data_IF_256653094034
#
_entry.id   IF_256653094034
#
_cell.length_a   1.000
_cell.length_b   1.000
_cell.length_c   1.000
_cell.angle_alpha   90.00
_cell.angle_beta   90.00
_cell.angle_gamma   90.00
#
_symmetry.space_group_name_H-M   'P 1'
#
loop_
_entity.id
_entity.type
_entity.pdbx_description
1 polymer ?
#
# COMPACT_ATOMS: atom_id res chain seq x y z
N UNK A 1 40.11 -1.98 39.40
CA UNK A 1 39.51 -2.94 38.77
C UNK A 1 38.49 -1.59 37.96
N UNK A 2 39.39 -1.51 36.53
CA UNK A 2 39.22 -0.48 35.29
C UNK A 2 37.80 -0.73 34.78
N UNK A 3 36.79 0.24 34.68
CA UNK A 3 35.72 0.20 33.69
C UNK A 3 35.79 1.79 33.18
N UNK A 4 36.26 1.75 32.40
CA UNK A 4 36.21 2.99 31.04
C UNK A 4 35.90 2.39 29.90
N UNK A 5 34.80 3.15 29.15
CA UNK A 5 34.97 3.10 27.81
C UNK A 5 34.26 1.65 27.33
N UNK A 6 32.73 1.55 26.56
CA UNK A 6 33.09 2.87 25.29
C UNK A 6 31.33 3.07 25.45
N UNK A 7 30.82 4.11 25.08
CA UNK A 7 29.23 4.56 24.56
C UNK A 7 29.38 5.51 23.30
N UNK A 8 30.18 5.44 23.20
CA UNK A 8 30.66 6.47 21.50
C UNK A 8 31.17 5.67 20.60
N UNK A 9 30.71 6.53 19.33
CA UNK A 9 31.09 5.88 18.50
C UNK A 9 30.34 4.67 17.57
N UNK A 10 29.22 4.51 17.15
CA UNK A 10 28.49 4.25 15.68
C UNK A 10 27.18 5.00 15.40
N UNK A 11 27.01 5.97 16.25
CA UNK A 11 26.33 6.28 15.30
C UNK A 11 26.35 7.14 14.17
N UNK A 12 25.97 6.39 12.86
CA UNK A 12 26.00 7.14 11.69
C UNK A 12 25.66 8.72 11.56
N UNK A 13 27.04 8.97 11.26
CA UNK A 13 27.37 10.48 10.49
C UNK A 13 26.61 11.32 9.68
N UNK A 14 25.45 11.90 10.29
CA UNK A 14 24.06 12.10 9.18
C UNK A 14 25.43 13.76 8.31
N UNK A 15 25.31 13.39 7.25
CA UNK A 15 26.04 14.48 6.10
C UNK A 15 25.30 15.80 6.52
N UNK A 16 26.09 16.55 6.38
CA UNK A 16 25.76 18.06 6.74
C UNK A 16 24.75 18.41 6.11
N UNK A 17 23.62 18.73 6.24
CA UNK A 17 22.56 19.32 5.13
C UNK A 17 23.19 20.23 4.05
N UNK A 18 22.41 19.92 2.99
CA UNK A 18 22.33 21.21 1.89
C UNK A 18 20.97 21.76 2.03
N UNK A 19 20.76 22.61 2.38
CA UNK A 19 19.72 23.41 2.58
C UNK A 19 18.94 23.94 1.06
N UNK A 20 19.56 23.50 0.17
CA UNK A 20 19.06 23.25 -1.04
C UNK A 20 18.45 21.70 -1.57
N UNK A 21 18.00 21.10 -0.63
CA UNK A 21 17.64 19.93 -0.92
C UNK A 21 16.49 19.70 -0.33
N UNK A 22 16.07 20.71 1.03
CA UNK A 22 14.71 20.41 1.40
C UNK A 22 13.73 20.81 0.56
N UNK A 23 13.55 22.01 -0.29
CA UNK A 23 12.56 21.90 -1.28
C UNK A 23 12.20 20.65 -1.70
N UNK A 24 12.93 19.82 -2.14
CA UNK A 24 12.81 18.95 -3.40
C UNK A 24 12.26 17.69 -2.48
N UNK A 25 12.15 17.72 -0.99
CA UNK A 25 12.40 16.47 -0.43
C UNK A 25 10.88 17.10 0.24
N UNK A 26 10.35 18.17 0.48
CA UNK A 26 9.00 18.64 0.61
C UNK A 26 7.86 18.76 -0.47
N UNK A 27 8.46 19.00 -1.79
CA UNK A 27 7.69 18.69 -3.00
C UNK A 27 7.68 16.94 -2.90
N UNK A 28 8.54 15.82 -2.97
CA UNK A 28 8.55 14.27 -2.63
C UNK A 28 7.32 14.25 -1.64
N UNK A 29 7.65 14.91 -0.52
CA UNK A 29 6.46 14.23 0.23
C UNK A 29 4.92 15.16 -0.22
N UNK A 30 4.65 16.08 -0.51
CA UNK A 30 3.36 16.50 -1.29
C UNK A 30 3.20 15.35 -2.58
N UNK A 31 4.11 15.24 -3.31
CA UNK A 31 3.35 14.00 -4.23
C UNK A 31 3.57 12.65 -3.71
N UNK A 32 4.08 12.53 -2.12
CA UNK A 32 3.58 11.02 -1.86
C UNK A 32 2.57 10.79 -0.95
N UNK A 33 1.72 12.30 -0.59
CA UNK A 33 0.41 11.85 0.28
C UNK A 33 -0.61 12.55 -0.41
N UNK A 34 -0.24 12.97 -1.88
CA UNK A 34 -1.46 13.09 -2.80
C UNK A 34 -1.43 11.62 -3.65
N UNK A 35 -0.34 10.57 -3.69
CA UNK A 35 -0.26 9.17 -4.37
C UNK A 35 -0.82 8.42 -3.54
N UNK A 36 -1.05 8.36 -1.79
CA UNK A 36 -1.33 7.58 -0.91
C UNK A 36 -0.29 7.03 -0.47
N UNK A 37 0.37 5.80 -1.69
CA UNK A 37 1.25 5.24 -1.99
C UNK A 37 2.56 5.03 -1.54
N UNK A 38 3.10 6.61 -1.81
CA UNK A 38 4.30 7.07 -1.44
C UNK A 38 4.50 8.05 -0.20
N UNK A 39 3.47 8.08 0.41
CA UNK A 39 3.58 8.45 1.62
C UNK A 39 4.51 8.17 2.91
N UNK A 40 4.39 7.06 3.01
CA UNK A 40 5.47 6.49 4.01
C UNK A 40 6.32 6.97 3.43
N UNK A 41 7.03 6.23 2.13
CA UNK A 41 8.58 6.49 1.53
C UNK A 41 9.10 7.53 1.44
N UNK A 42 8.78 8.47 1.10
CA UNK A 42 9.04 9.95 1.32
C UNK A 42 9.47 10.48 2.79
N UNK A 43 8.33 9.78 3.33
CA UNK A 43 8.66 10.62 5.22
C UNK A 43 9.73 9.80 5.55
N UNK A 44 10.24 8.47 5.36
CA UNK A 44 11.06 7.56 5.84
C UNK A 44 12.07 7.82 5.35
N UNK A 45 11.99 8.13 4.16
CA UNK A 45 13.45 9.29 3.03
C UNK A 45 14.24 10.22 4.23
N UNK A 46 13.30 11.13 4.23
CA UNK A 46 13.55 12.05 5.00
C UNK A 46 13.30 12.02 6.31
N UNK A 47 12.84 11.21 7.01
CA UNK A 47 13.43 10.81 8.91
C UNK A 47 14.70 10.70 8.64
N UNK A 48 15.25 9.57 8.03
CA UNK A 48 16.55 8.97 7.72
C UNK A 48 17.91 9.93 7.07
N UNK A 49 17.74 10.97 6.17
CA UNK A 49 18.38 11.79 5.33
C UNK A 49 18.33 12.81 6.50
N UNK A 50 17.97 13.14 7.17
CA UNK A 50 17.84 14.77 7.20
C UNK A 50 17.96 14.93 9.40
N UNK A 51 18.47 16.05 9.45
CA UNK A 51 18.42 16.01 11.38
C UNK A 51 17.71 15.46 11.72
N UNK A 52 16.96 15.44 12.97
CA UNK A 52 15.77 15.47 13.59
C UNK A 52 14.44 16.62 13.56
N UNK A 53 15.03 17.16 13.44
CA UNK A 53 13.93 18.78 13.50
C UNK A 53 13.45 18.57 12.01
N UNK A 54 14.38 18.43 10.97
CA UNK A 54 14.14 19.02 9.70
C UNK A 54 12.92 17.74 9.07
N UNK A 55 12.92 16.92 9.61
CA UNK A 55 11.55 15.61 8.60
C UNK A 55 10.26 16.40 9.14
N UNK A 56 10.11 16.45 10.69
CA UNK A 56 9.08 17.38 10.51
C UNK A 56 8.59 18.38 9.80
N UNK A 57 9.37 19.23 9.40
CA UNK A 57 9.27 20.38 8.76
C UNK A 57 9.16 20.35 7.19
N UNK A 58 9.62 19.40 6.49
CA UNK A 58 9.54 18.40 5.42
C UNK A 58 8.17 17.89 5.31
N UNK A 59 8.11 17.48 6.41
CA UNK A 59 6.29 16.23 6.04
C UNK A 59 5.20 17.32 6.73
N UNK A 60 5.29 18.55 7.00
CA UNK A 60 4.42 19.57 7.41
C UNK A 60 4.21 20.47 5.73
N UNK A 61 5.44 20.86 5.50
CA UNK A 61 5.79 21.77 4.24
C UNK A 61 5.06 20.61 2.96
N UNK A 62 5.19 19.17 2.82
CA UNK A 62 4.64 18.35 2.20
C UNK A 62 3.65 18.01 2.11
N UNK A 63 2.88 18.02 2.85
CA UNK A 63 1.56 18.00 3.52
C UNK A 63 0.68 19.13 3.10
N UNK A 64 1.05 20.52 3.18
CA UNK A 64 0.65 21.86 2.90
C UNK A 64 0.78 21.73 1.33
N UNK A 65 1.88 21.36 0.81
CA UNK A 65 2.24 21.43 -0.79
C UNK A 65 0.87 20.48 -1.02
N UNK A 66 0.20 19.30 -0.50
CA UNK A 66 -0.77 18.31 -0.97
C UNK A 66 -2.12 19.04 -0.97
N UNK A 67 -2.07 19.63 -0.01
CA UNK A 67 -3.67 20.32 0.32
C UNK A 67 -3.98 21.59 -0.62
N UNK A 68 -2.82 22.51 -0.80
CA UNK A 68 -3.07 23.76 -1.50
C UNK A 68 -2.54 23.76 -2.83
N UNK A 69 -2.03 22.75 -3.23
CA UNK A 69 -1.01 22.73 -4.46
C UNK A 69 -2.20 21.77 -5.43
N UNK A 70 -2.14 20.63 -4.78
CA UNK A 70 -2.42 19.31 -5.05
C UNK A 70 -3.84 19.36 -5.11
N UNK A 71 -4.74 19.96 -4.48
CA UNK A 71 -6.19 20.07 -4.01
C UNK A 71 -6.64 19.11 -3.13
N UNK A 72 -5.66 18.09 -2.46
CA UNK A 72 -6.16 16.66 -2.06
C UNK A 72 -6.88 16.72 -1.23
N UNK A 73 -7.98 16.01 -1.08
CA UNK A 73 -8.85 16.02 0.18
C UNK A 73 -8.29 16.49 1.95
N UNK A 74 -8.76 17.22 2.48
CA UNK A 74 -7.93 16.96 4.12
C UNK A 74 -8.06 15.95 4.53
N UNK A 75 -9.03 15.14 4.69
CA UNK A 75 -8.90 14.26 5.44
C UNK A 75 -7.71 12.90 5.01
N UNK A 76 -7.67 12.56 3.87
CA UNK A 76 -6.44 11.95 2.72
C UNK A 76 -5.32 12.42 3.37
N UNK A 77 -4.78 13.32 3.05
CA UNK A 77 -3.59 14.15 3.51
C UNK A 77 -3.58 13.78 5.05
N UNK A 78 -3.88 14.07 6.26
CA UNK A 78 -4.15 14.16 7.71
C UNK A 78 -4.07 12.51 7.59
N UNK A 79 -4.98 11.47 7.22
CA UNK A 79 -4.25 10.56 7.25
C UNK A 79 -3.11 9.68 7.14
N UNK A 80 -2.83 9.81 5.84
CA UNK A 80 -1.35 9.85 4.91
C UNK A 80 -0.37 10.47 5.90
N UNK A 81 -0.51 12.06 6.48
CA UNK A 81 0.67 12.18 7.13
C UNK A 81 0.26 11.68 8.53
N UNK A 82 -0.43 11.15 9.19
CA UNK A 82 -0.80 10.73 10.39
C UNK A 82 0.30 8.83 10.52
N UNK A 83 -0.09 8.43 9.23
CA UNK A 83 0.41 6.92 8.93
C UNK A 83 1.85 7.14 8.62
N UNK A 84 2.16 8.14 8.10
CA UNK A 84 3.78 8.13 7.36
C UNK A 84 5.06 8.78 8.53
N UNK A 85 4.01 9.18 9.93
CA UNK A 85 4.81 9.81 11.21
C UNK A 85 4.88 8.69 11.88
N UNK A 86 3.55 7.99 12.12
CA UNK A 86 3.50 7.10 12.72
C UNK A 86 4.67 5.60 12.08
N UNK A 87 4.70 5.68 11.16
CA UNK A 87 5.69 4.46 10.44
C UNK A 87 7.29 5.40 10.80
N UNK A 88 7.30 6.16 10.48
CA UNK A 88 8.63 6.80 10.81
C UNK A 88 9.36 6.57 12.13
N UNK A 89 8.23 6.87 13.13
CA UNK A 89 8.94 6.33 14.19
C UNK A 89 9.34 5.36 14.63
N UNK A 90 8.08 4.57 14.36
CA UNK A 90 8.82 2.80 14.49
C UNK A 90 9.65 2.54 13.88
N UNK A 91 10.22 3.10 12.53
CA UNK A 91 11.43 2.59 12.05
C UNK A 91 12.46 3.29 12.61
N UNK A 92 12.41 4.55 13.30
CA UNK A 92 13.09 4.87 13.76
C UNK A 92 13.55 4.57 15.65
N UNK A 93 12.78 3.75 16.33
CA UNK A 93 12.60 2.78 17.06
C UNK A 93 13.05 1.61 16.84
N UNK A 94 13.52 1.00 15.58
CA UNK A 94 13.75 0.09 15.24
C UNK A 94 12.73 -1.42 15.62
N UNK A 95 11.59 -0.91 15.49
CA UNK A 95 10.81 -1.78 16.06
C UNK A 95 10.91 -2.93 14.50
N UNK A 96 10.14 -4.45 15.21
CA UNK A 96 10.52 -5.50 14.18
C UNK A 96 9.32 -5.27 13.00
N UNK A 97 9.78 -5.58 11.80
CA UNK A 97 8.77 -5.16 10.83
C UNK A 97 7.36 -5.57 11.06
N UNK A 98 7.06 -7.30 11.25
CA UNK A 98 5.82 -7.50 11.75
C UNK A 98 5.05 -6.90 12.45
N UNK A 99 5.60 -6.47 13.52
CA UNK A 99 5.24 -5.43 14.24
C UNK A 99 4.93 -4.40 13.63
N UNK A 100 5.49 -3.51 13.26
CA UNK A 100 5.25 -2.73 11.91
C UNK A 100 3.78 -2.73 11.32
N UNK A 101 3.81 -3.93 10.87
CA UNK A 101 2.56 -4.29 9.91
C UNK A 101 1.56 -4.54 10.04
N UNK A 102 1.38 -4.99 11.71
CA UNK A 102 0.52 -5.15 12.40
C UNK A 102 -0.32 -3.98 12.86
N UNK A 103 0.69 -2.94 14.01
CA UNK A 103 0.88 -2.11 14.08
C UNK A 103 -0.18 -1.02 13.16
N UNK A 104 0.51 -0.78 12.33
CA UNK A 104 -0.16 0.13 10.76
C UNK A 104 -1.32 -0.63 10.85
N UNK A 105 -1.80 -1.55 10.26
CA UNK A 105 -3.17 -2.21 10.07
C UNK A 105 -4.21 -1.47 10.98
N UNK A 106 -3.63 -1.70 12.34
CA UNK A 106 -4.51 -1.66 13.50
C UNK A 106 -5.03 -0.30 13.53
N UNK A 107 -3.92 1.18 13.41
CA UNK A 107 -3.65 2.24 13.55
C UNK A 107 -4.73 2.33 11.71
N UNK A 108 -4.64 2.10 10.93
CA UNK A 108 -5.17 2.41 9.78
C UNK A 108 -6.86 2.15 10.23
N UNK A 109 -6.95 1.17 10.87
CA UNK A 109 -8.39 0.96 10.74
C UNK A 109 -9.17 1.54 11.88
N UNK A 110 -8.77 1.98 12.97
CA UNK A 110 -8.93 3.17 13.92
C UNK A 110 -8.93 4.11 13.46
N UNK A 111 -8.05 4.79 12.53
CA UNK A 111 -8.78 6.20 11.72
C UNK A 111 -9.47 6.30 10.96
N UNK A 112 -10.06 5.17 10.22
CA UNK A 112 -10.89 4.75 8.94
C UNK A 112 -12.09 4.52 9.93
N UNK A 113 -12.08 4.28 11.45
CA UNK A 113 -13.41 4.16 11.53
C UNK A 113 -14.09 5.65 12.52
N UNK A 114 -12.67 6.48 12.83
CA UNK A 114 -12.76 7.60 13.37
C UNK A 114 -13.42 8.63 12.11
N UNK A 115 -12.62 8.24 11.06
CA UNK A 115 -13.13 8.86 9.44
C UNK A 115 -14.26 8.93 9.25
N UNK A 116 -15.01 7.35 9.36
CA UNK A 116 -16.17 7.42 8.96
C UNK A 116 -17.60 8.26 10.36
N UNK A 117 -17.14 7.91 10.92
CA UNK A 117 -17.50 8.38 12.58
C UNK A 117 -17.79 10.17 12.41
N UNK A 118 -16.46 10.89 12.36
CA UNK A 118 -16.90 11.95 12.01
C UNK A 118 -17.70 12.13 10.78
N UNK A 119 -17.66 11.62 9.28
CA UNK A 119 -18.41 12.18 8.38
C UNK A 119 -19.60 11.73 9.03
N UNK A 120 -20.16 11.10 9.71
CA UNK A 120 -21.41 10.64 9.61
C UNK A 120 -22.12 11.57 10.75
N UNK A 121 -21.15 11.91 12.05
CA UNK A 121 -21.95 12.76 13.11
C UNK A 121 -22.60 14.38 12.32
N UNK A 122 -22.44 14.74 11.16
CA UNK A 122 -22.81 15.36 10.39
C UNK A 122 -24.19 15.11 9.81
N UNK A 123 -25.09 13.74 10.33
CA UNK A 123 -25.94 13.26 9.86
C UNK A 123 -26.63 12.09 10.96
N UNK A 124 -27.44 12.67 11.97
CA UNK A 124 -28.20 12.21 13.10
C UNK A 124 -28.21 10.98 13.40
N UNK A 125 -27.34 10.44 14.46
CA UNK A 125 -27.26 9.14 14.98
C UNK A 125 -27.09 7.84 14.16
N UNK A 126 -26.23 7.96 12.99
CA UNK A 126 -26.78 6.79 12.28
C UNK A 126 -25.77 6.04 12.49
N UNK A 127 -26.06 4.79 12.62
CA UNK A 127 -25.05 3.51 12.89
C UNK A 127 -23.79 3.24 12.30
N UNK A 128 -22.60 3.09 12.42
CA UNK A 128 -21.33 2.99 11.10
C UNK A 128 -21.40 2.11 9.55
N UNK A 129 -22.20 1.23 10.01
CA UNK A 129 -22.66 0.60 8.91
C UNK A 129 -23.75 1.29 7.52
N UNK A 130 -24.47 2.32 8.38
CA UNK A 130 -25.51 3.33 7.55
C UNK A 130 -24.57 4.28 6.86
N UNK A 131 -23.54 5.06 8.02
CA UNK A 131 -22.77 5.93 7.29
C UNK A 131 -21.90 5.16 6.34
N UNK A 132 -21.32 4.71 6.11
CA UNK A 132 -20.00 3.89 5.12
C UNK A 132 -20.95 3.58 3.92
N UNK A 133 -22.65 2.89 4.35
CA UNK A 133 -23.25 2.72 3.20
C UNK A 133 -23.50 4.30 2.38
N UNK A 134 -23.78 5.65 2.78
CA UNK A 134 -24.08 6.57 2.37
C UNK A 134 -22.73 7.06 1.59
N UNK A 135 -21.63 6.94 2.20
CA UNK A 135 -20.10 7.03 1.59
C UNK A 135 -19.95 6.53 0.44
N UNK A 136 -20.86 4.84 0.22
CA UNK A 136 -20.45 4.43 -0.80
C UNK A 136 -21.30 5.14 -1.88
N UNK A 137 -22.02 5.17 -2.15
CA UNK A 137 -23.18 5.82 -2.31
C UNK A 137 -22.98 6.98 -3.19
N UNK A 138 -22.42 7.78 -2.33
CA UNK A 138 -22.07 9.07 -3.06
C UNK A 138 -20.66 8.74 -3.83
N UNK A 139 -19.71 7.76 -3.80
CA UNK A 139 -18.82 7.64 -4.21
C UNK A 139 -19.24 7.32 -5.86
N UNK A 140 -20.26 6.36 -5.79
CA UNK A 140 -20.69 5.43 -6.93
C UNK A 140 -21.31 6.71 -7.64
N UNK A 141 -22.07 7.29 -6.78
CA UNK A 141 -22.46 8.99 -7.55
C UNK A 141 -21.97 9.35 -8.50
N UNK A 142 -20.61 10.00 -7.94
CA UNK A 142 -19.50 10.49 -8.46
C UNK A 142 -19.10 10.39 -9.58
N UNK A 143 -18.93 9.07 -9.20
CA UNK A 143 -17.92 8.26 -10.37
C UNK A 143 -18.83 8.19 -11.31
N UNK A 144 -20.39 7.79 -11.81
CA UNK A 144 -20.86 7.75 -12.44
C UNK A 144 -21.42 9.28 -13.21
N UNK A 145 -21.26 10.51 -12.53
CA UNK A 145 -21.39 12.02 -12.71
C UNK A 145 -20.09 12.34 -13.78
N UNK A 146 -18.50 11.71 -13.48
CA UNK A 146 -17.62 12.03 -13.70
C UNK A 146 -16.92 11.50 -15.24
N UNK A 147 -18.13 10.60 -15.65
CA UNK A 147 -18.21 9.65 -17.05
C UNK A 147 -16.60 8.91 -16.65
N UNK A 148 -15.74 8.71 -15.39
CA UNK A 148 -15.06 7.58 -14.54
C UNK A 148 -15.46 5.80 -14.74
N UNK A 149 -17.02 5.71 -14.89
CA UNK A 149 -17.63 4.51 -15.23
C UNK A 149 -17.42 4.23 -16.97
N UNK A 150 -16.46 3.04 -17.08
CA UNK A 150 -16.74 2.48 -18.33
C UNK A 150 -17.91 1.93 -18.62
N UNK A 151 -18.96 1.67 -19.94
CA UNK A 151 -19.74 1.46 -20.26
C UNK A 151 -20.64 -0.40 -19.39
N UNK A 152 -19.36 -0.41 -19.05
CA UNK A 152 -19.76 -2.16 -18.61
C UNK A 152 -19.88 -2.27 -17.36
N UNK A 153 -19.64 -1.07 -16.38
CA UNK A 153 -19.58 -1.13 -14.97
C UNK A 153 -20.54 -1.11 -14.33
N UNK A 154 -21.41 -2.09 -13.98
CA UNK A 154 -22.45 -2.03 -13.30
C UNK A 154 -22.73 -1.20 -11.98
N UNK A 155 -23.35 0.07 -11.89
CA UNK A 155 -23.32 0.82 -10.80
C UNK A 155 -23.77 0.21 -9.12
N UNK A 156 -24.14 -1.04 -9.36
CA UNK A 156 -24.77 -1.74 -8.31
C UNK A 156 -23.72 -2.95 -8.05
N UNK A 157 -22.54 -3.29 -9.13
CA UNK A 157 -21.51 -4.15 -8.85
C UNK A 157 -20.56 -3.35 -8.03
N UNK A 158 -20.14 -2.31 -8.56
CA UNK A 158 -19.06 -0.96 -8.21
C UNK A 158 -19.33 -1.15 -6.62
N UNK A 159 -21.01 -0.67 -5.96
CA UNK A 159 -21.71 -0.39 -4.66
C UNK A 159 -21.40 -1.29 -3.90
N UNK A 160 -21.30 -2.59 -4.43
CA UNK A 160 -21.13 -3.97 -3.38
C UNK A 160 -19.99 -4.82 -3.49
N UNK A 161 -18.48 -4.18 -4.56
CA UNK A 161 -17.24 -4.07 -4.20
C UNK A 161 -17.15 -2.91 -3.04
N UNK A 162 -17.25 -1.51 -3.70
CA UNK A 162 -17.01 -0.95 -2.72
C UNK A 162 -17.44 -0.87 -0.76
N UNK A 163 -18.31 -1.46 -1.06
CA UNK A 163 -19.52 -1.61 0.27
C UNK A 163 -18.52 -3.09 1.58
N UNK A 164 -18.35 -4.25 0.46
CA UNK A 164 -17.87 -5.16 1.03
C UNK A 164 -16.45 -5.66 1.25
N UNK A 165 -15.49 -4.75 0.14
CA UNK A 165 -14.35 -5.01 0.19
C UNK A 165 -13.36 -3.78 -0.32
N UNK A 166 -13.60 -2.77 -0.05
CA UNK A 166 -13.42 -1.15 -0.20
C UNK A 166 -12.34 -1.13 1.34
N UNK A 167 -13.03 -1.32 2.44
CA UNK A 167 -12.53 -1.46 3.62
C UNK A 167 -11.01 -2.17 3.99
N UNK A 168 -10.65 -3.22 3.28
CA UNK A 168 -9.83 -4.46 3.18
C UNK A 168 -9.11 -4.18 1.91
N UNK A 169 -9.45 -3.27 0.86
CA UNK A 169 -8.88 -2.76 -0.24
C UNK A 169 -7.74 -1.51 0.47
N UNK A 170 -8.43 -0.80 1.42
CA UNK A 170 -7.98 0.52 1.77
C UNK A 170 -6.53 0.06 2.46
N UNK A 171 -7.04 -0.83 3.85
CA UNK A 171 -5.86 -1.42 4.75
C UNK A 171 -4.97 -2.37 3.57
N UNK A 172 -5.47 -3.12 2.58
CA UNK A 172 -4.40 -3.39 1.86
C UNK A 172 -3.53 -2.63 1.20
N UNK A 173 -3.92 -1.62 0.83
CA UNK A 173 -3.09 -0.34 0.24
C UNK A 173 -2.11 0.06 0.89
N UNK A 174 -2.53 0.58 2.14
CA UNK A 174 -1.88 0.79 3.36
C UNK A 174 -0.79 -0.11 3.65
N UNK A 175 -1.30 -1.33 3.78
CA UNK A 175 0.23 -1.91 3.94
C UNK A 175 1.45 -2.44 3.24
N UNK A 176 0.52 -2.19 2.03
CA UNK A 176 1.72 -2.22 0.42
C UNK A 176 2.25 -1.04 0.39
N UNK A 177 1.71 0.11 0.82
CA UNK A 177 2.77 1.00 0.43
C UNK A 177 3.61 1.42 1.79
N UNK A 178 3.51 0.59 3.26
CA UNK A 178 4.54 0.46 4.13
C UNK A 178 5.67 -0.64 3.64
N UNK A 179 5.06 -1.33 2.92
CA UNK A 179 5.87 -3.01 2.42
C UNK A 179 7.01 -1.84 1.48
N UNK A 180 6.11 -1.69 0.22
CA UNK A 180 6.94 -0.78 -0.68
C UNK A 180 8.33 -0.29 -0.15
N UNK A 181 7.65 0.72 1.05
CA UNK A 181 8.54 2.00 0.88
C UNK A 181 9.77 1.47 1.83
N UNK A 182 9.52 0.28 2.64
CA UNK A 182 10.58 -0.25 3.52
C UNK A 182 11.41 -1.00 2.50
N UNK A 183 10.72 -1.59 1.83
CA UNK A 183 11.25 -2.81 0.90
C UNK A 183 12.63 -2.35 -0.06
N UNK A 184 11.81 -0.79 -0.91
CA UNK A 184 12.90 -0.34 -1.89
C UNK A 184 13.74 0.62 -0.89
N UNK A 185 13.78 1.18 0.01
CA UNK A 185 14.50 1.94 0.54
C UNK A 185 15.98 0.84 1.22
N UNK A 186 15.15 -0.53 1.55
CA UNK A 186 16.47 -1.46 1.63
C UNK A 186 17.02 -1.89 0.33
N UNK A 187 16.15 -2.06 -0.77
CA UNK A 187 17.14 -2.45 -2.35
C UNK A 187 17.79 -1.35 -2.53
N UNK A 188 17.98 -0.07 -2.45
CA UNK A 188 18.86 1.28 -2.53
C UNK A 188 19.90 1.29 -1.55
N UNK A 189 19.59 0.10 -0.23
CA UNK A 189 20.92 0.70 0.38
C UNK A 189 20.60 1.79 1.37
N UNK A 190 19.68 2.46 1.40
CA UNK A 190 19.53 3.55 2.08
C UNK A 190 19.85 3.80 3.84
N UNK A 191 20.22 2.37 4.14
CA UNK A 191 19.88 1.31 5.62
C UNK A 191 21.53 1.15 6.00
N UNK A 192 21.78 1.16 6.77
CA UNK A 192 22.95 -0.31 7.43
C UNK A 192 22.68 -1.41 7.15
N UNK A 193 23.65 -2.24 6.72
CA UNK A 193 23.45 -3.75 6.97
C UNK A 193 23.18 -4.08 8.64
N UNK A 194 23.30 -3.50 9.28
CA UNK A 194 23.03 -3.87 10.69
C UNK A 194 21.59 -3.75 11.01
N UNK A 195 20.57 -2.60 10.37
CA UNK A 195 19.29 -2.30 10.64
C UNK A 195 18.69 -3.20 10.63
N UNK A 196 17.27 -3.10 11.26
CA UNK A 196 16.36 -4.50 10.88
C UNK A 196 15.39 -4.33 9.80
N UNK A 197 15.71 -3.40 9.08
CA UNK A 197 14.44 -3.36 8.04
C UNK A 197 16.21 -2.97 6.78
N UNK A 198 16.95 -3.68 6.94
CA UNK A 198 18.00 -4.33 6.12
C UNK A 198 17.38 -4.88 4.89
N UNK A 199 18.01 -4.94 3.90
CA UNK A 199 17.93 -5.58 2.90
C UNK A 199 18.46 -7.27 3.14
N UNK A 200 19.26 -7.49 4.55
CA UNK A 200 20.08 -8.76 4.62
C UNK A 200 19.00 -9.27 6.12
N UNK A 201 18.51 -8.26 6.51
CA UNK A 201 17.23 -8.18 8.06
C UNK A 201 15.74 -8.80 7.19
N UNK A 202 15.65 -8.17 6.45
CA UNK A 202 14.45 -8.38 5.43
C UNK A 202 14.09 -9.68 5.09
N UNK A 203 15.29 -10.22 4.23
CA UNK A 203 15.52 -11.89 4.06
C UNK A 203 15.64 -12.91 4.84
N UNK A 204 15.96 -12.18 5.76
CA UNK A 204 15.70 -12.99 6.90
C UNK A 204 14.29 -13.26 7.88
N UNK A 205 13.43 -12.89 6.96
CA UNK A 205 11.85 -13.06 7.20
C UNK A 205 11.23 -14.24 6.98
N UNK A 206 12.22 -14.63 6.07
CA UNK A 206 11.44 -15.59 5.26
C UNK A 206 10.76 -17.01 5.62
N UNK A 207 9.49 -17.28 5.56
CA UNK A 207 9.34 -18.10 5.85
C UNK A 207 9.57 -20.02 5.19
N UNK A 208 9.70 -20.76 6.75
CA UNK A 208 10.34 -22.08 6.05
C UNK A 208 10.16 -22.43 4.39
N UNK A 209 10.84 -23.07 3.59
CA UNK A 209 10.75 -23.44 2.38
C UNK A 209 9.43 -24.16 2.09
N UNK A 210 8.73 -25.25 2.75
CA UNK A 210 7.47 -25.23 2.67
C UNK A 210 6.20 -24.61 2.25
N UNK A 211 6.06 -24.17 3.55
CA UNK A 211 5.57 -22.57 3.60
C UNK A 211 5.56 -21.70 2.76
N UNK A 212 6.70 -21.24 2.09
CA UNK A 212 7.16 -20.37 1.14
C UNK A 212 6.73 -20.99 -0.30
N UNK A 213 6.60 -22.02 -0.43
CA UNK A 213 5.70 -23.15 -1.83
C UNK A 213 4.27 -22.74 -1.60
N UNK A 214 4.14 -23.35 -0.48
CA UNK A 214 2.19 -23.42 0.00
C UNK A 214 2.01 -21.86 -0.07
N UNK A 215 2.60 -20.47 0.33
CA UNK A 215 2.31 -19.35 0.44
C UNK A 215 1.96 -18.79 -0.84
N UNK A 216 3.07 -19.10 -1.91
CA UNK A 216 3.19 -19.16 -4.13
C UNK A 216 2.25 -19.36 -4.42
N UNK A 217 1.16 -20.76 -4.24
CA UNK A 217 0.45 -22.03 -4.65
C UNK A 217 -0.60 -21.10 -4.63
N UNK A 218 -1.10 -20.55 -2.90
CA UNK A 218 -2.11 -19.79 -2.97
C UNK A 218 -2.38 -18.82 -3.45
N UNK A 219 -0.97 -17.67 -3.29
CA UNK A 219 -1.51 -16.58 -4.29
C UNK A 219 -1.57 -16.44 -5.39
N UNK A 220 -0.43 -17.61 -6.08
CA UNK A 220 -1.14 -18.00 -8.27
C UNK A 220 -2.52 -18.44 -7.80
N UNK A 221 -3.12 -19.26 -7.49
CA UNK A 221 -4.58 -19.93 -7.17
C UNK A 221 -5.50 -18.79 -7.10
N UNK A 222 -5.49 -18.17 -6.77
CA UNK A 222 -5.96 -16.80 -6.18
C UNK A 222 -6.09 -15.69 -6.88
N UNK A 223 -4.47 -15.86 -7.34
CA UNK A 223 -4.62 -14.32 -8.70
C UNK A 223 -5.85 -14.66 -9.97
N UNK A 224 -5.87 -15.84 -10.37
CA UNK A 224 -6.90 -16.29 -11.08
C UNK A 224 -8.37 -17.11 -10.82
N UNK A 225 -9.03 -17.24 -9.49
CA UNK A 225 -9.69 -17.20 -9.02
C UNK A 225 -10.93 -16.22 -8.50
N UNK A 226 -12.42 -16.14 -9.54
CA UNK A 226 -12.70 -14.66 -8.71
C UNK A 226 -13.45 -14.93 -8.21
N UNK A 227 -13.19 -14.23 -6.99
CA UNK A 227 -13.78 -14.03 -5.39
C UNK A 227 -14.89 -13.31 -5.36
N UNK A 228 -16.50 -14.13 -5.17
CA UNK A 228 -17.70 -13.23 -5.55
C UNK A 228 -17.70 -11.98 -4.73
N UNK A 229 -18.18 -10.75 -5.27
CA UNK A 229 -18.18 -9.02 -5.12
C UNK A 229 -18.79 -9.11 -4.08
N UNK A 230 -19.81 -9.93 -3.13
CA UNK A 230 -20.76 -9.36 -2.10
C UNK A 230 -20.34 -9.92 -0.83
N UNK A 231 -18.96 -10.77 -0.69
CA UNK A 231 -18.69 -11.10 0.62
C UNK A 231 -17.81 -10.50 1.16
N UNK A 232 -17.70 -10.23 2.55
CA UNK A 232 -17.05 -8.90 3.28
C UNK A 232 -15.64 -10.67 3.51
N UNK A 233 -15.73 -12.00 3.53
CA UNK A 233 -14.64 -12.91 3.40
C UNK A 233 -13.86 -12.51 2.37
N UNK A 234 -14.25 -12.60 1.00
CA UNK A 234 -13.58 -11.92 -0.32
C UNK A 234 -12.73 -10.80 0.28
N UNK A 235 -13.21 -9.69 0.48
CA UNK A 235 -12.33 -8.72 1.30
C UNK A 235 -10.88 -8.88 2.21
N UNK A 236 -11.26 -9.93 3.63
CA UNK A 236 -10.28 -10.30 4.35
C UNK A 236 -9.48 -10.99 3.62
N UNK A 237 -9.79 -12.03 2.68
CA UNK A 237 -8.82 -12.60 1.52
C UNK A 237 -7.51 -12.06 1.01
N UNK A 238 -8.19 -11.12 0.24
CA UNK A 238 -7.55 -10.04 -0.52
C UNK A 238 -6.41 -9.36 0.70
N UNK A 239 -6.89 -8.76 1.89
CA UNK A 239 -5.92 -8.60 2.75
C UNK A 239 -5.26 -9.67 3.42
N UNK A 240 -5.43 -11.06 3.15
CA UNK A 240 -3.91 -12.03 3.63
C UNK A 240 -3.61 -12.20 2.52
N UNK A 241 -4.04 -12.07 1.05
CA UNK A 241 -3.09 -12.28 -0.16
C UNK A 241 -1.95 -11.17 0.01
N UNK A 242 -2.20 -9.77 0.33
CA UNK A 242 -0.83 -8.81 0.26
C UNK A 242 0.01 -9.33 1.09
N UNK A 243 -0.44 -10.28 2.58
CA UNK A 243 0.65 -10.62 3.88
C UNK A 243 1.42 -11.79 2.96
N UNK A 244 0.65 -12.58 1.66
CA UNK A 244 1.34 -13.59 1.05
C UNK A 244 2.73 -13.03 -0.05
N UNK A 245 1.92 -11.92 -0.32
CA UNK A 245 2.58 -11.17 -1.68
C UNK A 245 3.68 -10.73 -1.15
N UNK A 246 3.77 -9.95 0.15
CA UNK A 246 4.89 -9.63 1.08
C UNK A 246 6.32 -10.83 0.86
N UNK A 247 5.36 -12.13 1.32
CA UNK A 247 6.24 -13.20 1.46
C UNK A 247 6.79 -13.74 0.18
N UNK A 248 5.96 -13.75 -0.43
CA UNK A 248 6.57 -13.77 -2.29
C UNK A 248 7.22 -12.74 -2.50
N UNK A 249 7.72 -11.58 -2.43
CA UNK A 249 8.36 -10.67 -2.73
C UNK A 249 9.81 -10.84 -1.63
N UNK A 250 9.94 -11.11 -0.57
CA UNK A 250 10.94 -12.02 0.03
C UNK A 250 11.49 -13.16 -0.35
N UNK A 251 10.68 -13.81 -0.69
CA UNK A 251 11.56 -15.10 -1.31
C UNK A 251 11.89 -15.42 -2.85
N UNK A 252 11.40 -14.04 -3.25
CA UNK A 252 11.65 -13.84 -4.74
C UNK A 252 13.21 -13.12 -4.22
N UNK A 253 13.37 -11.82 -3.66
CA UNK A 253 14.67 -11.25 -3.23
C UNK A 253 15.66 -12.48 -2.20
N UNK A 254 15.31 -13.45 -1.79
CA UNK A 254 16.31 -14.43 -1.16
C UNK A 254 16.75 -15.23 -2.62
N UNK A 255 16.31 -15.83 -3.52
CA UNK A 255 16.31 -16.07 -4.85
C UNK A 255 17.27 -15.85 -5.33
N UNK A 256 16.78 -14.24 -6.01
CA UNK A 256 18.03 -13.41 -6.68
C UNK A 256 19.48 -13.38 -6.23
N UNK A 257 19.56 -12.97 -5.02
CA UNK A 257 20.49 -12.57 -4.59
C UNK A 257 21.50 -14.13 -4.55
N UNK A 258 20.79 -15.42 -4.28
CA UNK A 258 21.72 -16.96 -4.56
C UNK A 258 22.13 -16.81 -5.64
N UNK A 259 21.96 -16.26 -6.62
CA UNK A 259 21.87 -16.03 -8.46
C UNK A 259 22.77 -15.21 -8.53
N UNK A 260 23.78 -14.42 -7.62
CA UNK A 260 24.20 -12.78 -7.54
C UNK A 260 23.51 -11.98 -8.11
N UNK A 261 22.21 -11.44 -8.38
CA UNK A 261 21.69 -10.47 -8.87
C UNK A 261 22.59 -9.27 -8.31
N UNK A 262 22.85 -8.21 -8.77
CA UNK A 262 23.03 -7.10 -8.64
C UNK A 262 22.08 -6.04 -7.86
N UNK A 263 22.02 -5.00 -6.95
CA UNK A 263 21.30 -4.39 -6.07
C UNK A 263 20.27 -3.86 -7.39
N UNK A 264 20.32 -3.35 -8.11
CA UNK A 264 19.75 -2.24 -9.10
C UNK A 264 18.79 -3.41 -9.52
N UNK A 265 18.53 -3.83 -10.51
CA UNK A 265 17.92 -5.04 -10.86
C UNK A 265 16.99 -5.74 -9.88
N UNK A 266 17.26 -5.95 -8.99
CA UNK A 266 16.15 -6.25 -7.49
C UNK A 266 15.72 -5.29 -7.41
N UNK A 267 16.00 -4.41 -7.31
CA UNK A 267 15.07 -2.76 -6.97
C UNK A 267 14.09 -3.36 -8.24
N UNK A 268 14.34 -2.99 -9.66
CA UNK A 268 13.82 -2.88 -10.42
C UNK A 268 12.63 -3.93 -10.11
N UNK A 269 13.00 -5.25 -9.98
CA UNK A 269 12.09 -6.35 -10.18
C UNK A 269 10.88 -6.14 -8.83
N UNK A 270 11.62 -6.00 -8.09
CA UNK A 270 10.50 -5.19 -6.77
C UNK A 270 9.55 -4.26 -7.00
N UNK A 271 10.20 -3.06 -7.65
CA UNK A 271 9.09 -2.26 -7.99
C UNK A 271 7.88 -2.92 -9.17
N UNK A 272 8.58 -3.59 -10.11
CA UNK A 272 8.03 -4.24 -10.63
C UNK A 272 6.79 -5.12 -10.36
N UNK A 273 7.12 -5.78 -9.44
CA UNK A 273 6.32 -6.63 -8.79
C UNK A 273 5.48 -6.02 -7.88
N UNK A 274 5.87 -5.12 -6.99
CA UNK A 274 4.88 -4.82 -6.23
C UNK A 274 3.97 -3.27 -7.49
N UNK A 275 4.04 -3.07 -8.23
CA UNK A 275 3.42 -2.45 -9.00
C UNK A 275 2.83 -3.30 -9.84
N UNK A 276 2.72 -4.62 -10.24
CA UNK A 276 1.95 -5.79 -10.51
C UNK A 276 0.72 -6.32 -9.52
N UNK A 277 1.70 -6.42 -8.44
CA UNK A 277 0.55 -6.60 -7.18
C UNK A 277 -0.10 -5.82 -7.10
N UNK A 278 -0.01 -4.47 -6.70
CA UNK A 278 -0.86 -3.43 -6.66
C UNK A 278 -1.69 -3.39 -7.49
N UNK A 279 -1.44 -3.58 -8.92
CA UNK A 279 -2.78 -3.07 -9.73
C UNK A 279 -3.10 -4.66 -9.74
N UNK A 280 -2.57 -5.89 -9.76
CA UNK A 280 -3.52 -6.78 -9.26
C UNK A 280 -4.57 -6.57 -8.19
N UNK A 281 -4.26 -6.43 -6.85
CA UNK A 281 -4.86 -6.21 -5.71
C UNK A 281 -5.70 -4.67 -5.81
N UNK A 282 -5.50 -3.66 -5.79
CA UNK A 282 -6.46 -2.27 -6.42
C UNK A 282 -7.28 -2.24 -7.50
N UNK A 283 -6.62 -2.64 -8.84
CA UNK A 283 -6.90 -2.59 -10.37
C UNK A 283 -7.63 -4.16 -10.61
N UNK A 284 -7.59 -4.87 -9.91
CA UNK A 284 -8.75 -6.09 -9.99
C UNK A 284 -9.62 -5.59 -9.33
N UNK A 285 -9.49 -5.01 -7.74
CA UNK A 285 -10.82 -4.59 -7.11
C UNK A 285 -11.77 -3.91 -8.23
N UNK A 286 -10.74 -2.54 -8.52
CA UNK A 286 -11.26 -1.77 -9.64
C UNK A 286 -11.63 -2.04 -10.70
N UNK A 287 -10.65 -2.48 -11.77
CA UNK A 287 -10.64 -2.66 -13.52
C UNK A 287 -10.66 -4.53 -13.79
N UNK A 288 -11.03 -5.61 -12.98
CA UNK A 288 -11.35 -7.25 -12.86
C UNK A 288 -12.06 -7.36 -14.21
N UNK A 289 -13.50 -6.43 -14.32
CA UNK A 289 -13.86 -6.96 -15.38
C UNK A 289 -13.29 -7.17 -16.56
N UNK A 290 -12.50 -6.32 -17.14
CA UNK A 290 -11.90 -5.77 -18.47
C UNK A 290 -10.94 -7.58 -19.01
N UNK A 291 -10.34 -7.77 -18.38
CA UNK A 291 -9.62 -9.37 -18.57
C UNK A 291 -10.54 -10.11 -18.75
N UNK A 292 -10.90 -10.50 -18.40
CA UNK A 292 -12.28 -11.67 -18.13
C UNK A 292 -14.01 -11.72 -19.17
N UNK A 293 -13.90 -10.34 -19.24
CA UNK A 293 -15.18 -9.89 -20.06
C UNK A 293 -14.63 -10.33 -21.58
N UNK A 294 -12.94 -9.69 -22.21
CA UNK A 294 -12.74 -9.86 -23.21
C UNK A 294 -12.83 -11.51 -23.52
N UNK A 295 -12.34 -12.61 -22.91
CA UNK A 295 -12.39 -13.96 -22.79
C UNK A 295 -14.02 -14.66 -23.22
N UNK A 296 -14.32 -14.06 -21.83
CA UNK A 296 -16.21 -14.64 -22.12
C UNK A 296 -16.97 -14.04 -23.71
N UNK A 297 -16.67 -12.64 -24.23
CA UNK A 297 -16.83 -12.37 -25.48
C UNK A 297 -16.26 -13.02 -26.62
N UNK A 298 -15.36 -13.82 -26.18
CA UNK A 298 -14.40 -14.52 -27.71
C UNK A 298 -15.07 -15.83 -27.63
N UNK A 299 -15.22 -16.59 -26.57
CA UNK A 299 -16.02 -17.75 -26.18
C UNK A 299 -17.56 -18.06 -26.61
N UNK A 300 -18.10 -16.89 -26.72
CA UNK A 300 -19.31 -16.57 -26.68
C UNK A 300 -19.50 -16.47 -28.41
N UNK A 301 -18.85 -16.45 -29.29
CA UNK A 301 -18.71 -16.18 -30.56
C UNK A 301 -19.19 -17.51 -31.15
N UNK A 302 -19.78 -18.45 -31.18
CA UNK A 302 -20.23 -19.83 -31.96
C UNK A 302 -22.03 -20.41 -31.34
N UNK A 303 -22.58 -19.64 -31.52
CA UNK A 303 -24.21 -20.19 -31.88
C UNK A 303 -25.04 -19.53 -32.60
N UNK A 304 -25.11 -19.68 -34.25
CA UNK A 304 -26.15 -19.55 -34.52
C UNK A 304 -27.35 -20.07 -34.74
N UNK A 305 -28.10 -19.55 -34.27
CA UNK A 305 -29.73 -19.99 -34.83
C UNK A 305 -29.96 -20.48 -36.19
N UNK A 306 -30.33 -21.72 -36.58
CA UNK A 306 -30.42 -22.37 -37.64
C UNK A 306 -31.78 -22.71 -37.65
N UNK A 307 -32.77 -21.22 -37.43
CA UNK A 307 -34.13 -21.12 -38.20
C UNK A 307 -34.44 -20.17 -39.38
N UNK A 308 -35.00 -20.53 -40.46
CA UNK A 308 -35.63 -20.05 -41.24
C UNK A 308 -34.60 -20.53 -42.85
N UNK A 309 -35.11 -21.49 -43.09
CA UNK A 309 -34.82 -21.52 -43.93
C UNK A 309 -36.68 -22.51 -44.69
N UNK A 310 -37.41 -22.17 -44.48
CA UNK A 310 -38.88 -22.75 -45.30
C UNK A 310 -38.59 -21.81 -46.96
#
# INVERSE_FOLDING_TARGET
MRVVNDQNENQPKKEPVSLLSLPFYALLCGLGFSSILMSSFAVILVHRRLPDYWPKVVSIAGALIALLVLEVPLPVVLLSFVLAVFVADSIQRQVPVWTLMIRTLLLTTVLGLIGLGVMTQTVEAAKVLSGWSQFVDRVVQQAQQSGLLFPEWNPVMLRNLLFYQGPFYFLSGCLLSVWFSVGLAAHLKWQSEQDVYSSQSLRGLRLPWLMSVFVLILWAVNAFNQTPSQYWLAGLLHLLFVIFSIQGTTVLSVFMAQRGWKSGPRALVYVGFLFVGFYALVGLGLMSPFVFIKKNSLMGCQAKPLEEAV
#
